data_IF_362471127126
#
_entry.id   IF_362471127126
#
_cell.length_a   1.000
_cell.length_b   1.000
_cell.length_c   1.000
_cell.angle_alpha   90.00
_cell.angle_beta   90.00
_cell.angle_gamma   90.00
#
_symmetry.space_group_name_H-M   'P 1'
#
loop_
_entity.id
_entity.type
_entity.pdbx_description
1 polymer ?
#
# COMPACT_ATOMS: atom_id res chain seq x y z
N UNK A 1 -21.86 -12.62 10.06
CA UNK A 1 -21.06 -13.35 9.93
C UNK A 1 -21.15 -14.49 8.64
N UNK A 2 -22.61 -15.18 7.94
CA UNK A 2 -22.48 -15.13 6.86
C UNK A 2 -21.91 -14.04 5.11
N UNK A 3 -22.24 -12.55 5.75
CA UNK A 3 -21.55 -11.87 4.66
C UNK A 3 -20.20 -11.99 4.33
N UNK A 4 -19.58 -11.93 5.50
CA UNK A 4 -17.89 -11.73 5.40
C UNK A 4 -17.41 -13.15 5.10
N UNK A 5 -18.02 -13.94 5.45
CA UNK A 5 -17.85 -15.61 4.80
C UNK A 5 -17.74 -16.00 3.29
N UNK A 6 -18.54 -15.12 2.67
CA UNK A 6 -18.76 -15.02 1.38
C UNK A 6 -18.37 -14.20 0.85
N UNK A 7 -17.68 -12.81 1.46
CA UNK A 7 -16.59 -11.84 0.77
C UNK A 7 -15.45 -12.43 0.63
N UNK A 8 -14.98 -13.28 1.40
CA UNK A 8 -13.66 -13.55 1.61
C UNK A 8 -13.62 -14.92 0.68
N UNK A 9 -14.39 -15.77 0.44
CA UNK A 9 -14.64 -17.08 -0.53
C UNK A 9 -14.76 -16.06 -1.85
N UNK A 10 -15.44 -14.85 -2.16
CA UNK A 10 -15.20 -14.94 -3.86
C UNK A 10 -13.88 -13.87 -3.63
N UNK A 11 -13.09 -13.22 -2.71
CA UNK A 11 -11.48 -12.65 -2.94
C UNK A 11 -10.78 -14.14 -3.36
N UNK A 12 -10.88 -15.31 -2.69
CA UNK A 12 -10.11 -15.94 -3.09
C UNK A 12 -10.43 -16.64 -4.36
N UNK A 13 -11.32 -16.85 -5.01
CA UNK A 13 -11.65 -17.27 -6.22
C UNK A 13 -11.31 -16.11 -7.42
N UNK A 14 -11.50 -14.93 -7.36
CA UNK A 14 -10.77 -14.07 -7.75
C UNK A 14 -9.10 -14.26 -7.89
N UNK A 15 -8.82 -13.85 -7.06
CA UNK A 15 -6.98 -14.50 -6.65
C UNK A 15 -6.81 -15.50 -7.67
N UNK A 16 -7.05 -17.00 -7.21
CA UNK A 16 -7.08 -17.95 -7.81
C UNK A 16 -7.09 -17.44 -9.93
N UNK A 17 -8.54 -17.18 -9.87
CA UNK A 17 -8.73 -16.28 -11.26
C UNK A 17 -7.37 -15.65 -11.86
N UNK A 18 -6.59 -15.10 -10.91
CA UNK A 18 -5.64 -13.94 -11.53
C UNK A 18 -4.16 -14.71 -11.49
N UNK A 19 -4.20 -15.84 -10.62
CA UNK A 19 -3.10 -16.45 -10.81
C UNK A 19 -2.78 -17.63 -11.77
N UNK A 20 -3.88 -17.82 -12.43
CA UNK A 20 -4.05 -18.42 -13.94
C UNK A 20 -3.86 -17.83 -14.77
N UNK A 21 -4.54 -16.97 -15.10
CA UNK A 21 -4.41 -15.99 -15.97
C UNK A 21 -3.09 -14.71 -16.45
N UNK A 22 -2.52 -14.74 -15.18
CA UNK A 22 -1.82 -13.38 -15.41
C UNK A 22 -0.47 -14.13 -13.99
N UNK A 23 1.09 -13.97 -15.15
CA UNK A 23 2.31 -13.87 -14.12
C UNK A 23 2.00 -12.83 -13.27
N UNK A 24 2.88 -13.02 -12.22
CA UNK A 24 2.68 -12.71 -11.03
C UNK A 24 4.00 -11.13 -11.19
N UNK A 25 3.68 -10.06 -10.54
CA UNK A 25 4.48 -8.89 -10.56
C UNK A 25 5.52 -9.20 -9.22
N UNK A 26 6.68 -9.19 -10.46
CA UNK A 26 7.82 -9.35 -9.26
C UNK A 26 8.82 -7.87 -9.34
N UNK A 27 9.82 -7.99 -8.67
CA UNK A 27 10.81 -6.81 -8.49
C UNK A 27 11.70 -7.66 -8.13
N UNK A 28 12.99 -7.39 -8.81
CA UNK A 28 14.29 -7.84 -8.17
C UNK A 28 14.61 -6.94 -6.71
N UNK A 29 15.20 -8.53 -6.24
CA UNK A 29 15.11 -8.29 -4.89
C UNK A 29 16.94 -7.27 -4.33
N UNK A 30 17.60 -6.76 -5.53
CA UNK A 30 18.60 -5.98 -5.31
C UNK A 30 18.03 -4.24 -5.86
N UNK A 31 16.95 -4.34 -5.39
CA UNK A 31 16.52 -3.05 -5.90
C UNK A 31 15.79 -2.09 -4.22
N UNK A 32 15.52 -3.30 -3.47
CA UNK A 32 15.02 -2.91 -2.58
C UNK A 32 15.60 -3.80 -1.17
N UNK A 33 15.58 -3.14 0.07
CA UNK A 33 15.65 -3.84 1.48
C UNK A 33 14.61 -4.15 2.23
N UNK A 34 14.48 -5.23 2.66
CA UNK A 34 13.19 -5.34 3.49
C UNK A 34 13.51 -5.23 4.99
N UNK A 35 13.11 -4.31 5.93
CA UNK A 35 13.10 -4.63 7.42
C UNK A 35 12.06 -4.13 8.02
N UNK A 36 11.73 -5.15 8.75
CA UNK A 36 10.79 -5.77 10.19
C UNK A 36 11.00 -4.47 11.60
N UNK A 37 10.19 -4.43 11.45
CA UNK A 37 10.30 -3.38 12.95
C UNK A 37 9.71 -3.49 13.97
N UNK A 38 9.84 -3.92 14.86
CA UNK A 38 9.40 -5.02 16.20
C UNK A 38 9.90 -4.65 17.75
N UNK A 39 9.57 -4.95 18.81
CA UNK A 39 10.40 -5.06 19.63
C UNK A 39 11.74 -5.56 19.93
N UNK A 40 12.77 -5.97 19.12
CA UNK A 40 13.79 -6.72 18.84
C UNK A 40 14.74 -6.19 17.43
N UNK A 41 14.14 -4.89 16.70
CA UNK A 41 14.82 -4.19 16.05
C UNK A 41 16.19 -4.10 16.86
N UNK A 42 17.26 -4.22 16.32
CA UNK A 42 18.45 -3.08 16.68
C UNK A 42 18.58 -1.32 17.04
N UNK A 43 19.13 -0.74 17.62
CA UNK A 43 19.09 0.30 17.48
C UNK A 43 20.27 0.97 15.99
N UNK A 44 20.91 -0.03 15.77
CA UNK A 44 21.88 0.27 14.41
C UNK A 44 20.92 0.00 13.15
N UNK A 45 19.78 -0.84 13.27
CA UNK A 45 18.66 -0.91 12.35
C UNK A 45 18.10 0.29 12.16
N UNK A 46 17.70 0.74 13.40
CA UNK A 46 16.55 1.83 12.99
C UNK A 46 17.27 3.33 13.47
N UNK A 47 18.69 3.01 13.58
CA UNK A 47 19.34 4.60 13.09
C UNK A 47 19.71 4.38 11.43
N UNK A 48 19.78 3.22 10.52
CA UNK A 48 19.80 3.23 9.64
C UNK A 48 18.82 3.64 8.48
N UNK A 49 17.82 3.37 9.00
CA UNK A 49 16.68 3.40 8.55
C UNK A 49 16.16 5.08 8.86
N UNK A 50 16.06 6.11 10.07
CA UNK A 50 16.42 7.27 10.19
C UNK A 50 16.97 8.17 9.44
N UNK A 51 18.19 7.64 8.70
CA UNK A 51 19.29 8.49 7.87
C UNK A 51 19.11 8.19 6.38
N UNK A 52 17.76 7.14 6.25
CA UNK A 52 17.42 6.71 4.78
C UNK A 52 16.71 7.58 4.82
N UNK A 53 15.44 7.98 6.21
CA UNK A 53 14.48 8.43 5.82
C UNK A 53 14.37 9.91 5.73
N UNK A 54 15.30 10.52 6.48
CA UNK A 54 16.13 11.94 6.38
C UNK A 54 16.42 12.82 5.24
N UNK A 55 17.31 11.43 4.62
CA UNK A 55 17.46 12.03 3.05
C UNK A 55 16.35 11.77 2.09
N UNK A 56 15.32 10.76 2.22
CA UNK A 56 14.10 10.42 1.10
C UNK A 56 12.86 11.28 1.30
N UNK A 57 11.88 11.95 0.30
CA UNK A 57 10.93 12.78 0.68
C UNK A 57 10.03 11.84 0.09
N UNK A 58 10.08 10.93 -0.76
CA UNK A 58 8.54 10.27 -1.78
C UNK A 58 8.68 8.92 -0.74
N UNK A 59 7.80 8.46 -0.35
CA UNK A 59 7.00 7.24 -0.13
C UNK A 59 5.86 6.50 -0.60
N UNK A 60 5.41 5.37 -0.70
CA UNK A 60 4.02 4.89 -0.77
C UNK A 60 4.24 4.04 0.72
N UNK A 61 2.48 4.21 1.11
CA UNK A 61 2.39 3.35 2.49
C UNK A 61 0.85 2.27 2.01
N UNK A 62 0.90 1.72 2.81
CA UNK A 62 -0.15 0.60 2.33
C UNK A 62 -0.22 0.04 4.25
N UNK A 63 -1.66 -0.38 4.30
CA UNK A 63 -1.53 -0.92 5.78
C UNK A 63 -2.72 -2.38 5.98
N UNK A 64 -2.41 -3.33 6.96
CA UNK A 64 -2.78 -4.04 6.77
C UNK A 64 -3.57 -3.90 8.31
N UNK A 65 -4.91 -4.92 8.26
CA UNK A 65 -5.44 -4.98 9.99
C UNK A 65 -5.84 -6.30 10.40
N UNK A 66 -5.81 -6.43 11.64
CA UNK A 66 -5.85 -7.99 12.19
C UNK A 66 -7.25 -7.64 11.74
N UNK A 67 -7.08 -9.54 11.70
CA UNK A 67 -8.79 -10.02 11.17
C UNK A 67 -9.85 -10.21 12.07
N UNK A 68 -9.70 -10.46 13.46
CA UNK A 68 -10.39 -10.67 14.41
C UNK A 68 -10.90 -9.19 15.05
N UNK A 69 -9.84 -8.60 15.32
CA UNK A 69 -10.10 -7.21 15.74
C UNK A 69 -10.41 -5.96 14.57
N UNK A 70 -10.09 -6.34 13.80
CA UNK A 70 -9.96 -5.15 12.74
C UNK A 70 -9.45 -4.03 13.10
N UNK A 71 -8.42 -3.66 14.11
CA UNK A 71 -7.74 -2.93 14.40
C UNK A 71 -6.36 -2.52 13.33
N UNK A 72 -5.86 -1.79 13.05
CA UNK A 72 -4.41 -1.57 12.22
C UNK A 72 -3.46 -2.38 13.13
N UNK A 73 -2.73 -3.42 12.26
CA UNK A 73 -1.70 -4.36 12.98
C UNK A 73 -0.40 -3.78 12.04
N UNK A 74 -0.56 -3.52 10.93
CA UNK A 74 0.58 -3.67 10.21
C UNK A 74 0.69 -1.83 9.55
N UNK A 75 1.59 -1.39 9.63
CA UNK A 75 2.23 -0.69 7.92
C UNK A 75 3.30 -0.58 7.17
N UNK A 76 2.92 -0.65 5.75
CA UNK A 76 4.24 -0.78 5.27
C UNK A 76 4.40 0.61 4.68
N UNK A 77 5.52 1.04 4.61
CA UNK A 77 6.35 2.12 4.30
C UNK A 77 7.64 1.19 2.82
N UNK A 78 6.91 1.67 1.81
CA UNK A 78 7.81 1.92 0.61
C UNK A 78 8.89 3.30 0.60
N UNK A 79 9.82 3.32 0.53
CA UNK A 79 10.62 4.36 0.09
C UNK A 79 10.87 4.73 -1.18
N UNK A 80 10.61 5.79 -1.77
CA UNK A 80 11.12 5.69 -3.25
C UNK A 80 11.92 7.01 -3.46
N UNK A 81 13.45 6.77 -3.00
CA UNK A 81 14.55 7.66 -3.21
C UNK A 81 15.34 8.05 -4.55
N UNK A 82 16.35 8.80 -5.04
CA UNK A 82 16.19 9.09 -6.15
C UNK A 82 17.81 8.00 -6.70
N UNK A 83 18.24 7.10 -5.37
CA UNK A 83 18.91 6.20 -6.02
C UNK A 83 18.93 4.99 -5.06
N UNK A 84 19.30 3.93 -5.65
CA UNK A 84 18.96 2.58 -4.84
C UNK A 84 20.24 2.19 -3.80
N UNK A 85 20.14 1.14 -3.15
CA UNK A 85 18.39 0.59 -2.31
C UNK A 85 17.58 1.30 -2.05
N UNK A 86 16.13 1.03 -2.26
CA UNK A 86 14.63 1.10 -1.86
C UNK A 86 14.56 0.22 -0.48
N UNK A 87 13.90 1.00 0.49
CA UNK A 87 13.73 -0.26 1.55
C UNK A 87 11.83 0.08 1.58
N UNK A 88 11.72 -1.04 1.55
CA UNK A 88 10.54 -1.98 2.27
C UNK A 88 10.64 -1.87 4.10
N UNK A 89 9.85 -1.15 4.47
CA UNK A 89 9.19 -0.95 6.01
C UNK A 89 8.54 -1.60 6.70
N UNK A 90 8.44 -2.39 7.34
CA UNK A 90 7.08 -3.26 8.17
C UNK A 90 7.27 -2.72 9.42
N UNK A 91 6.23 -2.14 9.89
CA UNK A 91 5.96 -1.52 11.60
C UNK A 91 4.77 -3.01 11.84
N UNK A 92 5.55 -3.49 12.85
CA UNK A 92 4.03 -4.53 13.42
C UNK A 92 3.88 -3.57 14.37
N UNK A 93 2.90 -3.19 14.57
CA UNK A 93 2.17 -2.15 15.38
C UNK A 93 2.07 -3.39 16.58
N UNK A 94 1.77 -4.30 16.91
CA UNK A 94 1.38 -5.33 17.92
C UNK A 94 2.39 -6.30 18.56
N UNK A 95 3.27 -5.52 17.88
CA UNK A 95 5.03 -6.03 18.54
C UNK A 95 5.91 -5.26 18.64
N UNK A 96 5.84 -3.77 18.49
CA UNK A 96 6.24 -2.61 19.14
C UNK A 96 7.28 -2.97 20.29
N UNK A 97 7.91 -2.14 20.66
CA UNK A 97 8.62 -1.99 22.00
C UNK A 97 7.94 -1.45 22.98
N UNK A 98 7.94 -1.41 24.37
CA UNK A 98 6.92 -0.82 25.01
C UNK A 98 7.49 0.82 24.82
N UNK A 99 6.08 1.69 25.46
CA UNK A 99 6.04 3.65 24.69
C UNK A 99 7.50 4.02 25.49
N UNK A 100 7.89 3.98 27.06
CA UNK A 100 8.99 4.47 27.55
C UNK A 100 10.28 3.86 27.04
N UNK A 101 10.43 3.12 25.99
CA UNK A 101 12.29 2.45 25.99
C UNK A 101 12.34 3.50 24.18
N UNK A 102 13.97 3.67 24.56
CA UNK A 102 14.66 4.41 23.81
C UNK A 102 14.98 3.73 21.99
N UNK A 103 14.35 2.52 22.07
CA UNK A 103 13.37 1.80 20.46
C UNK A 103 12.38 2.76 20.59
N UNK A 104 11.33 2.85 21.08
CA UNK A 104 10.19 3.30 20.93
C UNK A 104 10.11 5.02 20.19
N UNK A 105 11.03 5.60 21.07
CA UNK A 105 11.28 7.23 20.26
C UNK A 105 12.17 6.83 19.08
N UNK A 106 12.83 6.27 18.99
CA UNK A 106 13.62 6.55 17.32
C UNK A 106 12.71 5.94 16.45
N UNK A 107 11.80 5.04 17.08
CA UNK A 107 10.55 4.77 16.16
C UNK A 107 9.58 5.46 16.15
N UNK A 108 9.37 6.81 16.85
CA UNK A 108 8.57 8.19 16.61
C UNK A 108 9.06 8.79 16.03
N UNK A 109 10.76 8.65 15.55
CA UNK A 109 11.71 9.82 15.02
C UNK A 109 11.25 9.53 13.46
N UNK A 110 11.32 8.20 13.44
CA UNK A 110 11.27 7.91 12.14
C UNK A 110 10.14 7.89 11.36
N UNK A 111 9.12 7.84 12.19
CA UNK A 111 7.49 8.41 11.88
C UNK A 111 7.19 9.73 11.27
N UNK A 112 7.92 10.89 12.35
CA UNK A 112 8.61 12.30 12.33
C UNK A 112 9.18 12.37 11.27
N UNK A 113 9.79 11.75 10.60
CA UNK A 113 10.77 11.80 9.36
C UNK A 113 9.67 11.32 8.22
N UNK A 114 9.21 10.17 8.71
CA UNK A 114 8.36 10.05 7.30
C UNK A 114 6.49 11.04 6.94
N UNK A 115 5.85 11.48 8.12
CA UNK A 115 5.06 12.46 8.05
C UNK A 115 5.46 14.12 7.98
N UNK A 116 6.83 14.65 7.96
CA UNK A 116 7.17 15.72 7.53
C UNK A 116 6.95 16.79 6.56
N UNK A 117 6.52 17.61 6.48
CA UNK A 117 6.53 19.02 5.58
C UNK A 117 7.14 18.21 4.32
N UNK A 118 6.81 18.75 3.15
CA UNK A 118 7.59 18.40 1.98
C UNK A 118 7.82 16.98 1.62
N UNK A 119 7.49 15.56 2.08
CA UNK A 119 7.73 14.33 1.44
C UNK A 119 6.23 14.49 1.29
N UNK A 120 6.03 13.69 0.29
CA UNK A 120 4.86 12.79 -0.81
C UNK A 120 4.54 11.80 -0.13
N UNK A 121 3.68 11.43 0.38
CA UNK A 121 3.67 9.91 0.42
C UNK A 121 1.96 9.28 -0.40
N UNK A 122 2.05 8.48 -0.95
CA UNK A 122 1.38 7.47 -1.98
C UNK A 122 0.30 6.93 -1.57
N UNK A 123 -0.88 6.68 -1.61
CA UNK A 123 -1.58 5.46 -0.52
C UNK A 123 -2.45 5.44 -1.66
N UNK A 124 -3.10 3.93 -1.52
CA UNK A 124 -4.45 3.12 -2.24
C UNK A 124 -5.26 3.50 -1.27
N UNK A 125 -6.37 4.74 -0.87
CA UNK A 125 -7.40 4.65 -0.41
C UNK A 125 -7.45 6.29 0.65
N UNK A 126 -8.01 6.40 1.56
CA UNK A 126 -8.05 7.37 2.70
C UNK A 126 -7.32 7.26 3.79
N UNK A 127 -6.26 7.60 4.03
CA UNK A 127 -5.07 7.27 5.36
C UNK A 127 -5.57 7.77 6.67
N UNK A 128 -6.25 8.85 6.69
CA UNK A 128 -6.99 9.49 7.82
C UNK A 128 -7.84 8.00 8.38
N UNK A 129 -8.58 7.68 8.18
CA UNK A 129 -9.15 6.71 8.58
C UNK A 129 -8.29 5.46 9.19
N UNK A 130 -7.52 4.65 8.32
CA UNK A 130 -6.67 3.51 8.36
C UNK A 130 -5.59 3.95 9.39
N UNK A 131 -4.92 5.07 9.58
CA UNK A 131 -4.03 5.13 10.58
C UNK A 131 -4.49 5.82 12.13
N UNK A 132 -6.04 5.57 12.30
CA UNK A 132 -6.04 5.93 13.85
C UNK A 132 -5.26 5.35 14.56
N UNK A 133 -5.02 4.01 14.50
CA UNK A 133 -4.54 3.34 15.72
C UNK A 133 -3.12 3.88 16.30
N UNK A 134 -2.01 4.10 14.57
CA UNK A 134 -1.06 4.52 15.05
C UNK A 134 -1.03 5.89 15.52
N UNK A 135 -2.05 6.87 15.22
CA UNK A 135 -2.29 8.01 15.92
C UNK A 135 -2.51 7.83 17.62
N UNK A 136 -3.06 7.33 17.84
CA UNK A 136 -3.77 6.51 19.55
C UNK A 136 -2.67 5.67 20.20
N UNK A 137 -1.48 5.28 19.64
CA UNK A 137 -0.27 4.87 20.01
C UNK A 137 0.61 5.97 19.84
N UNK A 138 0.45 7.00 19.47
CA UNK A 138 1.19 8.19 19.80
C UNK A 138 3.09 7.92 19.00
N UNK A 139 2.68 7.31 17.86
CA UNK A 139 3.54 7.46 16.83
C UNK A 139 3.49 8.51 16.36
N UNK A 140 2.78 9.03 15.58
CA UNK A 140 2.81 10.28 15.22
C UNK A 140 1.61 11.27 15.40
N UNK A 141 1.44 12.67 14.92
CA UNK A 141 0.05 13.22 15.45
C UNK A 141 -0.81 13.22 13.86
N UNK A 142 -1.75 13.47 13.54
CA UNK A 142 -2.88 14.03 12.83
C UNK A 142 -3.46 15.20 12.79
N UNK A 143 -3.71 16.53 12.20
CA UNK A 143 -3.31 16.12 10.54
C UNK A 143 -1.30 16.12 10.24
N UNK A 144 -1.21 14.98 8.93
CA UNK A 144 0.36 15.18 9.16
C UNK A 144 0.68 16.40 7.87
N UNK A 145 2.25 16.69 8.29
CA UNK A 145 2.72 17.66 7.47
C UNK A 145 2.38 16.83 6.22
N UNK A 146 2.94 16.04 6.04
CA UNK A 146 3.44 15.81 4.69
C UNK A 146 1.89 15.82 3.65
N UNK A 147 2.41 15.81 2.36
CA UNK A 147 1.45 15.88 1.23
C UNK A 147 0.83 14.29 1.18
N UNK A 148 -0.39 13.74 1.48
CA UNK A 148 -1.09 12.42 1.32
C UNK A 148 -1.64 12.48 -0.23
N UNK A 149 -1.43 12.04 -0.95
CA UNK A 149 -2.05 11.46 -2.16
C UNK A 149 -2.52 9.76 -2.45
N UNK A 150 -3.70 10.37 -2.46
CA UNK A 150 -4.64 9.23 -2.56
C UNK A 150 -5.18 9.10 -3.97
N UNK A 151 -4.63 7.51 -4.58
CA UNK A 151 -4.39 7.10 -5.87
C UNK A 151 -5.55 6.42 -6.45
N UNK A 152 -6.18 6.12 -5.11
CA UNK A 152 -7.73 5.21 -5.41
C UNK A 152 -8.35 6.38 -6.08
N UNK A 153 -8.49 7.30 -5.75
CA UNK A 153 -9.45 8.68 -6.28
C UNK A 153 -9.23 9.45 -7.50
N UNK A 154 -8.24 9.67 -7.69
CA UNK A 154 -7.54 9.68 -9.08
C UNK A 154 -7.56 8.25 -10.27
N UNK A 155 -8.01 7.30 -10.29
CA UNK A 155 -7.17 6.62 -10.77
C UNK A 155 -8.29 6.04 -12.13
N UNK A 156 -9.56 6.60 -11.99
CA UNK A 156 -10.71 6.76 -12.78
C UNK A 156 -10.17 7.67 -13.92
N UNK A 157 -9.82 8.88 -13.37
CA UNK A 157 -9.63 9.85 -14.76
C UNK A 157 -8.39 9.30 -15.21
N UNK A 158 -7.44 9.01 -14.88
CA UNK A 158 -5.90 8.39 -15.28
C UNK A 158 -6.58 7.06 -16.48
N UNK A 159 -7.25 6.55 -15.78
CA UNK A 159 -7.64 5.29 -17.05
C UNK A 159 -8.35 5.56 -18.01
N UNK A 160 -9.33 6.09 -17.48
CA UNK A 160 -10.28 7.03 -19.21
C UNK A 160 -9.47 7.64 -20.03
N UNK A 161 -8.13 8.42 -19.89
CA UNK A 161 -6.98 9.02 -20.43
C UNK A 161 -6.57 8.07 -20.90
N UNK A 162 -5.89 7.29 -20.42
CA UNK A 162 -4.84 6.26 -20.48
C UNK A 162 -5.48 5.06 -21.77
N UNK A 163 -6.88 4.81 -21.70
CA UNK A 163 -7.48 4.05 -22.91
C UNK A 163 -7.25 4.86 -24.29
N UNK A 164 -7.23 3.27 -24.96
CA UNK A 164 -6.52 4.18 -26.72
C UNK A 164 -7.95 4.37 -27.08
N UNK A 165 -8.07 5.53 -27.69
CA UNK A 165 -9.02 5.52 -28.66
C UNK A 165 -9.46 4.39 -29.87
N UNK A 166 -10.64 4.08 -30.01
CA UNK A 166 -10.81 3.02 -30.69
C UNK A 166 -10.41 2.85 -32.04
N UNK A 167 -9.50 2.08 -32.46
CA UNK A 167 -8.76 2.50 -33.54
C UNK A 167 -9.92 1.49 -34.82
N UNK A 168 -11.25 1.19 -34.64
CA UNK A 168 -12.08 0.50 -35.78
C UNK A 168 -13.30 0.89 -35.13
N UNK A 169 -13.45 2.20 -35.97
CA UNK A 169 -14.83 2.35 -36.46
C UNK A 169 -15.19 1.63 -37.89
N UNK A 170 -16.46 1.35 -37.74
CA UNK A 170 -16.91 0.97 -39.14
C UNK A 170 -18.01 2.08 -39.04
N UNK A 171 -18.72 2.44 -40.50
CA UNK A 171 -19.44 3.58 -40.72
C UNK A 171 -20.87 3.06 -39.98
N UNK A 172 -21.19 2.03 -39.33
CA UNK A 172 -22.34 1.57 -38.68
C UNK A 172 -21.96 0.97 -36.98
N UNK A 173 -20.98 0.36 -36.56
CA UNK A 173 -20.76 0.35 -35.43
C UNK A 173 -19.41 0.36 -34.50
N UNK A 174 -19.02 1.21 -33.38
CA UNK A 174 -17.59 1.15 -32.53
C UNK A 174 -18.03 -0.06 -31.46
N UNK A 175 -17.88 -0.85 -32.31
CA UNK A 175 -16.97 -2.08 -30.89
C UNK A 175 -16.29 -1.78 -29.91
N UNK A 176 -16.07 -0.95 -29.33
CA UNK A 176 -15.21 -0.28 -28.18
C UNK A 176 -15.54 -1.53 -27.33
N UNK A 177 -14.69 -2.44 -26.99
CA UNK A 177 -14.44 -3.08 -25.46
C UNK A 177 -14.36 -2.59 -24.43
N UNK A 178 -15.10 -1.97 -23.70
CA UNK A 178 -15.41 -1.16 -22.45
C UNK A 178 -14.78 -2.56 -21.66
N UNK A 179 -13.61 -2.72 -21.10
CA UNK A 179 -13.07 -3.91 -20.45
C UNK A 179 -12.91 -3.12 -19.23
N UNK A 180 -13.80 -2.51 -18.75
CA UNK A 180 -13.75 -2.40 -17.29
C UNK A 180 -13.28 -3.59 -16.62
N UNK A 181 -12.79 -3.67 -15.23
CA UNK A 181 -13.12 -4.48 -14.57
C UNK A 181 -14.06 -4.70 -13.87
N UNK A 182 -14.80 -3.88 -13.44
CA UNK A 182 -16.14 -3.75 -12.81
C UNK A 182 -17.39 -3.86 -13.76
N UNK A 183 -18.62 -4.55 -13.14
CA UNK A 183 -19.62 -4.64 -13.96
C UNK A 183 -20.35 -3.34 -13.83
N UNK A 184 -20.07 -2.95 -12.43
CA UNK A 184 -20.78 -1.16 -12.09
C UNK A 184 -19.98 -0.11 -12.26
N UNK A 185 -20.44 0.80 -12.84
CA UNK A 185 -19.26 2.13 -13.11
C UNK A 185 -18.97 2.36 -11.49
N UNK A 186 -19.59 2.54 -10.54
CA UNK A 186 -19.53 3.28 -9.02
C UNK A 186 -18.52 2.33 -8.28
N UNK A 187 -18.15 0.80 -8.88
CA UNK A 187 -17.62 0.26 -8.12
C UNK A 187 -16.13 0.86 -7.81
N UNK A 188 -15.21 1.25 -6.54
CA UNK A 188 -13.98 1.54 -6.24
C UNK A 188 -13.44 0.87 -7.01
N UNK A 189 -11.88 1.33 -7.57
CA UNK A 189 -10.90 0.42 -8.15
C UNK A 189 -10.13 0.16 -6.98
N UNK A 190 -9.88 -1.47 -6.85
CA UNK A 190 -9.50 -1.95 -6.09
C UNK A 190 -7.36 -2.10 -6.56
N UNK A 191 -6.89 -2.05 -5.61
CA UNK A 191 -5.25 -1.77 -6.19
C UNK A 191 -4.49 -2.97 -7.11
N UNK A 192 -5.29 -4.27 -6.88
CA UNK A 192 -4.86 -5.38 -7.40
C UNK A 192 -5.84 -5.42 -9.01
N UNK A 193 -7.02 -5.00 -9.39
CA UNK A 193 -7.27 -4.47 -10.44
C UNK A 193 -6.33 -3.39 -10.76
N UNK A 194 -6.20 -2.11 -10.65
CA UNK A 194 -5.44 -1.13 -10.99
C UNK A 194 -4.29 -1.65 -11.39
N UNK A 195 -3.56 -2.52 -10.80
CA UNK A 195 -2.18 -2.78 -11.09
C UNK A 195 -2.19 -3.94 -12.10
N UNK A 196 -3.42 -4.79 -12.36
CA UNK A 196 -3.77 -5.66 -13.58
C UNK A 196 -3.90 -4.88 -14.80
N UNK A 197 -4.41 -3.42 -15.08
CA UNK A 197 -4.62 -3.05 -16.05
C UNK A 197 -3.81 -2.32 -16.19
N UNK A 198 -2.85 -1.67 -15.53
CA UNK A 198 -1.88 -0.40 -15.96
C UNK A 198 -0.62 -1.46 -15.84
N UNK A 199 -0.76 -2.49 -15.89
CA UNK A 199 1.06 -3.17 -16.40
C UNK A 199 0.59 -4.88 -16.52
N UNK A 200 -0.30 -5.06 -16.91
CA UNK A 200 -1.03 -6.82 -17.33
C UNK A 200 0.11 -8.00 -16.60
N UNK A 201 -0.09 -7.65 -14.83
CA UNK A 201 0.32 -8.57 -14.21
C UNK A 201 -0.60 -8.61 -12.89
N UNK A 202 -0.07 -9.95 -12.44
CA UNK A 202 -0.99 -9.99 -10.99
C UNK A 202 -0.62 -9.36 -9.57
N UNK A 203 -0.85 -8.62 -8.69
CA UNK A 203 -0.32 -8.51 -7.41
C UNK A 203 -0.52 -9.39 -6.70
N UNK A 204 0.11 -10.87 -5.98
CA UNK A 204 -0.20 -11.92 -5.49
C UNK A 204 0.02 -11.65 -4.16
N UNK A 205 -1.21 -11.67 -3.09
CA UNK A 205 -1.55 -11.11 -2.24
C UNK A 205 -1.97 -12.64 -0.94
N UNK A 206 -1.56 -13.91 -1.48
CA UNK A 206 -1.01 -15.19 -1.01
C UNK A 206 -0.38 -14.53 0.33
N UNK A 207 0.63 -13.67 0.28
CA UNK A 207 1.71 -13.90 1.25
C UNK A 207 1.12 -12.69 2.26
N UNK A 208 0.59 -12.24 2.08
CA UNK A 208 -0.71 -11.08 3.14
C UNK A 208 -1.68 -11.72 3.68
N UNK A 209 -1.84 -13.05 3.58
CA UNK A 209 -2.73 -14.17 4.54
C UNK A 209 -2.53 -14.50 5.75
N UNK A 210 -2.74 -14.03 6.46
CA UNK A 210 -2.98 -14.89 7.77
C UNK A 210 -1.99 -15.20 8.98
N UNK A 211 -0.84 -14.23 9.02
CA UNK A 211 0.38 -14.80 10.24
C UNK A 211 0.27 -13.30 10.68
N UNK A 212 -0.28 -12.19 11.18
CA UNK A 212 -0.22 -11.12 11.76
C UNK A 212 -1.07 -10.88 12.88
#
# INVERSE_FOLDING_TARGET
SQSRHNRNVRLEEQNNNYRRNYRPFTIPSSFYNIVYVHRFTTIDTISTLINHFESCYRYSIDTESDRLTNELSLIQVHSIPQHLPSFIVLFELNHLPPIDTFLYEKIKLLFRFLFRLGNIIFAWGAMSSELKHAIRMNLFTWPSLALLINLQGGFPSWYHGAQPSCKVCSPLQCTCSKNSPYVNPGEKWSLQNAIRYTVNRFLDKSSTRKNW
#
